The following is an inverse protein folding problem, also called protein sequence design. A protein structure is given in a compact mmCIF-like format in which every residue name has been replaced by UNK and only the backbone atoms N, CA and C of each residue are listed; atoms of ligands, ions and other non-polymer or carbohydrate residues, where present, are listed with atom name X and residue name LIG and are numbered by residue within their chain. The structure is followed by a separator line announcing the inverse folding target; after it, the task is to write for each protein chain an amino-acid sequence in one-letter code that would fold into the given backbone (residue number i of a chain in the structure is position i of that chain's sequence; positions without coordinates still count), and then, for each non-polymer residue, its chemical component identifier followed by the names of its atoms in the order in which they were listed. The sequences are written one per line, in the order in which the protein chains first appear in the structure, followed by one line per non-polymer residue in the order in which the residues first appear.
data_IF_574396186612
#
_entry.id   IF_574396186612
#
_cell.length_a   1.000
_cell.length_b   1.000
_cell.length_c   1.000
_cell.angle_alpha   90.00
_cell.angle_beta   90.00
_cell.angle_gamma   90.00
#
_symmetry.space_group_name_H-M   'P 1'
#
loop_
_entity.id
_entity.type
_entity.pdbx_description
1 polymer ?
#
# COMPACT_ATOMS: atom_id res chain seq x y z
N UNK A 1 -49.26 -8.27 60.51
CA UNK A 1 -47.67 -7.26 59.42
C UNK A 1 -46.91 -8.09 58.35
N UNK A 2 -47.37 -8.13 57.46
CA UNK A 2 -46.73 -6.97 56.16
C UNK A 2 -45.62 -6.64 56.54
N UNK A 3 -44.75 -7.22 55.18
CA UNK A 3 -44.91 -7.38 53.97
C UNK A 3 -43.71 -8.59 53.33
N UNK A 4 -43.55 -9.49 52.35
CA UNK A 4 -42.79 -9.77 51.62
C UNK A 4 -42.37 -8.61 50.35
N UNK A 5 -41.04 -9.18 50.14
CA UNK A 5 -40.67 -8.53 48.66
C UNK A 5 -39.45 -9.13 48.45
N UNK A 6 -39.28 -10.24 47.51
CA UNK A 6 -38.34 -10.92 46.60
C UNK A 6 -38.36 -9.95 45.36
N UNK A 7 -36.94 -10.08 44.37
CA UNK A 7 -36.65 -9.80 43.47
C UNK A 7 -35.63 -9.31 43.11
N UNK A 8 -34.74 -9.45 42.07
CA UNK A 8 -35.57 -9.67 40.85
C UNK A 8 -33.77 -10.30 40.55
N UNK A 9 -33.61 -11.13 39.83
CA UNK A 9 -32.70 -11.14 38.11
C UNK A 9 -32.92 -10.81 37.35
N UNK A 10 -32.25 -9.83 36.87
CA UNK A 10 -32.81 -9.84 35.13
C UNK A 10 -31.90 -10.98 34.65
N UNK A 11 -33.07 -12.05 33.46
CA UNK A 11 -32.39 -12.48 32.35
C UNK A 11 -32.68 -11.53 31.25
N UNK A 12 -31.65 -11.21 30.29
CA UNK A 12 -31.48 -10.48 29.00
C UNK A 12 -31.87 -11.69 28.35
N UNK A 13 -33.14 -11.87 27.70
CA UNK A 13 -32.90 -12.46 26.40
C UNK A 13 -32.84 -11.86 25.18
N UNK A 14 -31.79 -12.56 24.31
CA UNK A 14 -31.54 -12.01 23.28
C UNK A 14 -32.57 -12.18 22.03
N UNK A 15 -33.23 -11.11 21.93
CA UNK A 15 -34.19 -11.12 20.63
C UNK A 15 -33.08 -11.33 19.51
N UNK A 16 -33.08 -12.44 18.65
CA UNK A 16 -32.75 -12.70 17.13
C UNK A 16 -33.36 -12.34 16.18
N UNK A 17 -32.89 -10.74 15.99
CA UNK A 17 -34.08 -10.06 14.88
C UNK A 17 -33.10 -10.68 13.30
N UNK A 18 -34.42 -11.76 13.26
CA UNK A 18 -34.47 -12.02 11.56
C UNK A 18 -34.18 -10.71 10.58
N UNK A 19 -33.06 -10.37 10.12
CA UNK A 19 -32.48 -9.88 8.77
C UNK A 19 -33.48 -10.28 7.60
N UNK A 20 -34.38 -9.64 7.15
CA UNK A 20 -35.26 -9.94 5.81
C UNK A 20 -33.98 -9.83 4.68
N UNK A 21 -33.91 -10.83 4.01
CA UNK A 21 -33.48 -10.42 2.92
C UNK A 21 -34.06 -9.38 1.64
N UNK A 22 -33.86 -8.27 1.33
CA UNK A 22 -34.52 -7.77 0.29
C UNK A 22 -34.02 -7.54 -1.24
N UNK A 23 -34.31 -8.69 -1.77
CA UNK A 23 -33.77 -8.79 -3.45
C UNK A 23 -34.64 -7.09 -3.87
N UNK A 24 -33.67 -6.51 -4.57
CA UNK A 24 -34.07 -6.03 -6.20
C UNK A 24 -32.72 -4.84 -5.99
N UNK A 25 -31.85 -4.28 -6.90
CA UNK A 25 -31.72 -3.99 -8.36
C UNK A 25 -30.84 -4.48 -8.93
N UNK A 26 -29.77 -3.81 -10.53
CA UNK A 26 -29.09 -4.61 -10.93
C UNK A 26 -27.30 -3.32 -10.87
N UNK A 27 -27.34 -3.33 -9.61
CA UNK A 27 -26.41 -2.11 -9.66
C UNK A 27 -24.81 -2.72 -9.36
N UNK A 28 -24.82 -4.27 -9.70
CA UNK A 28 -23.51 -4.93 -8.97
C UNK A 28 -22.73 -4.99 -10.49
N UNK A 29 -23.48 -4.94 -11.98
CA UNK A 29 -22.73 -5.12 -13.17
C UNK A 29 -21.52 -4.32 -13.35
N UNK A 30 -21.48 -2.74 -13.40
CA UNK A 30 -20.41 -1.90 -13.69
C UNK A 30 -19.13 -2.53 -12.51
N UNK A 31 -19.76 -2.70 -11.07
CA UNK A 31 -18.60 -3.13 -10.04
C UNK A 31 -18.25 -4.17 -10.34
N UNK A 32 -18.87 -4.92 -10.71
CA UNK A 32 -18.31 -6.52 -10.85
C UNK A 32 -17.83 -6.63 -12.21
N UNK A 33 -17.91 -5.71 -13.06
CA UNK A 33 -17.10 -5.53 -14.67
C UNK A 33 -15.46 -4.75 -14.00
N UNK A 34 -15.18 -3.99 -13.55
CA UNK A 34 -14.26 -3.22 -12.37
C UNK A 34 -14.01 -3.85 -11.52
N UNK A 35 -14.33 -4.77 -10.67
CA UNK A 35 -13.92 -5.57 -9.84
C UNK A 35 -12.84 -6.08 -10.58
N UNK A 36 -13.83 -7.44 -12.02
CA UNK A 36 -12.72 -8.30 -12.81
C UNK A 36 -11.85 -7.15 -13.57
N UNK A 37 -11.80 -6.12 -14.09
CA UNK A 37 -11.00 -5.29 -14.92
C UNK A 37 -10.21 -5.03 -13.71
N UNK A 38 -9.86 -5.07 -12.31
CA UNK A 38 -9.12 -4.89 -11.22
C UNK A 38 -8.35 -6.33 -11.08
N UNK A 39 -8.49 -7.25 -11.96
CA UNK A 39 -8.00 -8.59 -11.13
C UNK A 39 -8.96 -9.43 -9.86
N UNK A 40 -9.98 -9.37 -9.93
CA UNK A 40 -10.72 -10.15 -9.06
C UNK A 40 -10.99 -11.75 -9.86
N UNK A 41 -10.36 -12.08 -10.79
CA UNK A 41 -10.32 -13.52 -10.83
C UNK A 41 -10.71 -14.31 -10.22
N UNK A 42 -11.41 -15.79 -9.76
CA UNK A 42 -11.26 -16.43 -9.05
C UNK A 42 -10.13 -17.19 -9.30
N UNK A 43 -9.35 -17.20 -10.87
CA UNK A 43 -8.19 -18.24 -10.95
C UNK A 43 -7.39 -17.02 -11.50
N UNK A 44 -5.89 -17.87 -10.96
CA UNK A 44 -4.86 -17.24 -11.83
C UNK A 44 -4.11 -17.91 -13.35
N UNK A 45 -4.21 -16.83 -14.20
CA UNK A 45 -4.28 -17.77 -15.86
C UNK A 45 -2.72 -17.87 -16.03
N UNK A 46 -2.23 -18.81 -15.77
CA UNK A 46 -1.17 -19.98 -16.06
C UNK A 46 -0.60 -19.16 -17.45
N UNK A 47 -1.18 -18.83 -18.27
CA UNK A 47 -1.06 -19.09 -19.53
C UNK A 47 -0.58 -17.41 -19.99
N UNK A 48 -0.37 -16.57 -18.98
CA UNK A 48 -0.23 -15.18 -19.59
C UNK A 48 1.48 -15.54 -18.55
N UNK A 49 2.51 -14.67 -19.11
CA UNK A 49 3.68 -14.85 -18.41
C UNK A 49 3.54 -14.24 -16.95
N UNK A 50 3.02 -12.88 -17.31
CA UNK A 50 2.58 -12.57 -15.63
C UNK A 50 0.61 -12.32 -15.58
N UNK A 51 0.04 -12.17 -14.93
CA UNK A 51 -1.66 -12.37 -14.39
C UNK A 51 -1.53 -11.21 -13.65
N UNK A 52 -2.25 -9.97 -14.25
CA UNK A 52 -1.92 -8.50 -13.69
C UNK A 52 -3.56 -8.17 -12.80
N UNK A 53 -3.38 -7.84 -11.55
CA UNK A 53 -4.69 -7.36 -11.01
C UNK A 53 -3.78 -5.54 -10.82
N UNK A 54 -4.51 -4.62 -11.09
CA UNK A 54 -4.51 -3.25 -11.27
C UNK A 54 -5.54 -2.44 -10.08
N UNK A 55 -4.74 -1.73 -9.08
CA UNK A 55 -5.98 -1.30 -8.02
C UNK A 55 -5.71 -0.06 -7.96
N UNK A 56 -6.74 1.22 -9.16
CA UNK A 56 -6.04 2.35 -8.46
C UNK A 56 -7.36 2.79 -7.43
N UNK A 57 -7.01 4.26 -6.81
CA UNK A 57 -7.49 4.77 -5.88
C UNK A 57 -7.59 6.59 -5.14
N UNK A 58 -8.00 6.67 -4.65
CA UNK A 58 -7.77 8.00 -3.81
C UNK A 58 -7.11 8.26 -2.82
N UNK A 59 -6.53 8.77 -1.93
CA UNK A 59 -5.70 8.61 -0.27
C UNK A 59 -5.99 10.24 -0.37
N UNK A 60 -5.87 10.11 0.77
CA UNK A 60 -5.64 11.69 1.59
C UNK A 60 -5.07 11.85 3.03
N UNK A 61 -3.89 12.94 2.94
CA UNK A 61 -3.31 12.93 4.40
C UNK A 61 -2.89 14.04 4.34
N UNK A 62 -2.39 14.38 5.66
CA UNK A 62 -1.81 16.45 6.15
C UNK A 62 -1.00 16.64 5.10
N UNK A 63 0.37 15.36 4.82
CA UNK A 63 1.53 16.21 4.13
C UNK A 63 1.55 16.30 2.78
N UNK A 64 0.33 15.03 2.17
CA UNK A 64 0.60 15.03 0.49
C UNK A 64 -0.51 15.58 -0.11
N UNK A 65 -1.77 16.08 0.93
CA UNK A 65 -3.12 16.38 0.54
C UNK A 65 -3.71 15.11 -0.11
N UNK A 66 -4.11 15.70 -1.10
CA UNK A 66 -5.51 14.61 -1.61
C UNK A 66 -4.51 14.34 -3.36
N UNK A 67 -4.49 12.78 -3.12
CA UNK A 67 -3.85 11.98 -4.17
C UNK A 67 -4.52 11.08 -4.78
N UNK A 68 -4.23 10.77 -5.60
CA UNK A 68 -4.17 9.29 -6.62
C UNK A 68 -3.01 8.04 -6.54
N UNK A 69 -3.06 7.19 -6.33
CA UNK A 69 -2.30 6.06 -6.39
C UNK A 69 -2.62 5.03 -7.38
N UNK A 70 -1.88 3.99 -7.47
CA UNK A 70 -2.52 2.95 -8.48
C UNK A 70 -1.33 1.57 -7.76
N UNK A 71 -1.83 0.67 -7.89
CA UNK A 71 -0.84 -0.54 -7.63
C UNK A 71 -1.42 -1.44 -8.75
N UNK A 72 -0.65 -2.34 -9.33
CA UNK A 72 -0.37 -3.54 -10.03
C UNK A 72 0.26 -3.95 -9.45
N UNK A 73 -0.39 -5.63 -9.31
CA UNK A 73 0.06 -6.81 -8.79
C UNK A 73 0.04 -8.01 -9.95
N UNK A 74 1.31 -8.13 -10.10
CA UNK A 74 0.99 -9.63 -11.36
C UNK A 74 1.60 -10.62 -10.42
N UNK A 75 1.14 -12.05 -10.48
CA UNK A 75 0.99 -13.14 -10.23
C UNK A 75 1.87 -13.84 -11.39
N UNK A 76 3.14 -14.85 -11.09
CA UNK A 76 3.65 -15.06 -12.27
C UNK A 76 4.69 -16.28 -11.56
N UNK A 77 4.74 -17.57 -12.95
CA UNK A 77 5.28 -18.88 -12.35
C UNK A 77 6.95 -18.71 -13.10
N UNK A 78 7.54 -19.20 -12.35
CA UNK A 78 9.29 -18.62 -12.87
C UNK A 78 9.49 -20.45 -13.32
N UNK A 79 10.62 -20.47 -13.95
CA UNK A 79 10.28 -21.66 -15.14
C UNK A 79 10.91 -23.17 -14.71
N UNK A 80 11.16 -23.28 -13.15
CA UNK A 80 10.85 -24.26 -12.36
C UNK A 80 9.43 -24.60 -11.45
N UNK A 81 8.68 -23.65 -11.90
CA UNK A 81 7.24 -24.06 -10.80
C UNK A 81 6.43 -25.26 -11.49
N UNK A 82 6.04 -25.61 -10.22
CA UNK A 82 4.79 -26.72 -10.59
C UNK A 82 3.49 -26.45 -9.98
N UNK A 83 2.52 -27.40 -10.34
CA UNK A 83 1.07 -26.74 -9.77
C UNK A 83 0.89 -26.55 -8.46
N UNK A 84 1.99 -27.11 -7.01
CA UNK A 84 1.90 -27.21 -6.10
C UNK A 84 2.50 -26.28 -5.42
N UNK A 85 3.24 -25.72 -6.15
CA UNK A 85 4.39 -24.07 -5.71
C UNK A 85 3.83 -23.03 -6.00
N UNK A 86 4.23 -22.02 -4.70
CA UNK A 86 3.08 -20.69 -5.04
C UNK A 86 4.08 -19.84 -5.79
N UNK A 87 2.69 -19.25 -6.42
CA UNK A 87 3.19 -17.69 -7.39
C UNK A 87 3.81 -16.93 -6.96
N UNK A 88 4.83 -16.64 -7.68
CA UNK A 88 5.74 -14.99 -7.53
C UNK A 88 4.46 -13.89 -7.97
N UNK A 89 5.32 -12.75 -7.32
CA UNK A 89 4.69 -11.69 -6.99
C UNK A 89 5.70 -10.69 -7.26
N UNK A 90 5.00 -9.80 -8.44
CA UNK A 90 5.55 -8.07 -8.87
C UNK A 90 4.60 -7.56 -8.47
N UNK A 91 4.91 -6.70 -7.50
CA UNK A 91 3.89 -5.39 -7.29
C UNK A 91 4.58 -3.85 -8.21
N UNK A 92 3.96 -2.99 -8.76
CA UNK A 92 4.31 -1.85 -9.19
C UNK A 92 3.05 -1.20 -8.44
N UNK A 93 3.99 -0.06 -8.12
CA UNK A 93 2.97 1.34 -7.55
C UNK A 93 3.27 2.64 -8.08
N UNK A 94 2.77 3.41 -8.35
CA UNK A 94 2.66 4.49 -8.28
C UNK A 94 1.32 5.62 -7.63
N UNK A 95 1.99 6.93 -7.19
CA UNK A 95 1.07 8.07 -7.10
C UNK A 95 1.42 9.22 -7.34
N UNK A 96 0.49 10.29 -7.51
CA UNK A 96 0.74 11.80 -7.44
C UNK A 96 -0.34 12.43 -6.48
N UNK A 97 0.10 13.21 -5.86
CA UNK A 97 -0.69 14.43 -4.82
C UNK A 97 -0.65 15.65 -5.29
N UNK A 98 -1.63 16.45 -4.88
CA UNK A 98 -1.97 17.72 -5.09
C UNK A 98 -1.05 18.67 -3.93
N UNK A 99 0.15 18.22 -3.25
CA UNK A 99 1.35 18.62 -2.84
C UNK A 99 1.95 18.90 -4.06
N UNK A 100 2.15 18.33 -4.86
CA UNK A 100 3.10 18.18 -5.90
C UNK A 100 4.01 16.69 -5.04
N UNK A 101 3.82 15.97 -4.56
CA UNK A 101 4.42 14.67 -4.18
C UNK A 101 4.15 14.10 -5.45
N UNK A 102 4.90 12.68 -5.72
CA UNK A 102 5.24 11.38 -6.34
C UNK A 102 6.32 10.69 -6.22
N UNK A 103 5.65 9.06 -6.42
CA UNK A 103 6.83 8.03 -6.36
C UNK A 103 5.92 6.94 -6.86
N UNK A 104 7.02 6.42 -7.04
CA UNK A 104 6.98 5.05 -8.16
C UNK A 104 7.73 3.56 -7.45
N UNK A 105 7.27 2.68 -6.92
CA UNK A 105 7.46 1.16 -6.30
C UNK A 105 7.38 0.27 -7.41
N UNK A 106 8.74 -0.27 -6.80
CA UNK A 106 8.61 -1.66 -7.20
C UNK A 106 8.91 -3.32 -6.10
N UNK A 107 8.15 -4.28 -5.84
CA UNK A 107 8.38 -4.94 -4.81
C UNK A 107 8.41 -6.30 -5.58
N UNK A 108 9.47 -7.27 -5.76
CA UNK A 108 9.72 -8.77 -6.06
C UNK A 108 9.52 -9.81 -5.13
N UNK A 109 8.42 -10.84 -4.93
CA UNK A 109 9.11 -11.76 -4.31
C UNK A 109 9.05 -13.13 -5.50
N UNK A 110 10.05 -13.72 -5.33
CA UNK A 110 10.36 -14.62 -6.38
C UNK A 110 10.57 -16.18 -5.65
N UNK A 111 9.50 -17.06 -5.81
CA UNK A 111 10.03 -18.19 -5.23
C UNK A 111 10.65 -19.23 -6.42
N UNK A 112 11.87 -20.24 -6.20
CA UNK A 112 12.63 -20.92 -6.56
C UNK A 112 13.01 -22.23 -6.34
N UNK A 113 13.30 -22.95 -6.99
CA UNK A 113 13.57 -24.77 -6.82
C UNK A 113 12.73 -25.00 -5.66
N UNK A 114 11.37 -25.33 -5.53
CA UNK A 114 10.31 -25.76 -5.10
C UNK A 114 10.59 -24.72 -3.73
N UNK A 115 10.26 -23.60 -3.80
CA UNK A 115 10.72 -23.01 -2.99
C UNK A 115 11.94 -22.83 -1.48
N UNK A 116 13.04 -23.39 -1.90
CA UNK A 116 13.86 -23.88 -1.01
C UNK A 116 14.87 -22.07 -1.31
N UNK A 117 14.72 -21.50 -2.74
CA UNK A 117 15.29 -20.13 -2.51
C UNK A 117 14.39 -19.31 -2.92
N UNK A 118 14.67 -17.90 -2.48
CA UNK A 118 13.57 -16.90 -2.42
C UNK A 118 14.48 -15.47 -3.04
N UNK A 119 13.98 -14.95 -3.72
CA UNK A 119 14.88 -13.59 -4.82
C UNK A 119 13.71 -12.66 -4.03
N UNK A 120 13.98 -11.85 -3.37
CA UNK A 120 13.25 -10.51 -3.22
C UNK A 120 14.05 -9.36 -2.81
N UNK A 121 13.23 -8.17 -3.52
CA UNK A 121 13.17 -7.25 -3.86
C UNK A 121 12.54 -6.04 -3.99
N UNK A 122 12.74 -5.09 -3.08
CA UNK A 122 12.37 -3.60 -2.77
C UNK A 122 13.14 -2.24 -3.67
N UNK A 123 12.35 -1.73 -4.73
CA UNK A 123 12.91 -0.37 -5.21
C UNK A 123 11.81 0.87 -5.27
N UNK A 124 12.71 1.56 -4.62
CA UNK A 124 11.34 3.03 -4.62
C UNK A 124 12.28 4.14 -4.79
N UNK A 125 11.13 5.18 -5.64
CA UNK A 125 11.76 6.27 -6.30
C UNK A 125 10.60 7.51 -5.69
N UNK A 126 10.80 8.38 -5.01
CA UNK A 126 9.91 9.56 -4.98
C UNK A 126 10.35 10.61 -4.86
N UNK A 127 9.42 11.69 -4.90
CA UNK A 127 10.08 13.33 -4.79
C UNK A 127 8.48 13.96 -4.46
N UNK A 128 9.24 14.53 -2.88
CA UNK A 128 8.17 14.49 -1.73
C UNK A 128 8.68 16.30 -1.54
N UNK A 129 7.71 17.87 -1.92
CA UNK A 129 7.87 18.86 -1.85
C UNK A 129 7.62 18.94 -0.02
N UNK A 130 8.47 19.72 0.29
CA UNK A 130 8.37 20.12 1.96
C UNK A 130 8.71 21.41 2.15
N UNK A 131 8.47 21.81 3.58
CA UNK A 131 8.54 23.31 4.35
C UNK A 131 9.63 23.11 5.58
N UNK A 132 10.70 24.32 5.72
CA UNK A 132 11.58 24.10 7.12
C UNK A 132 11.21 25.42 7.92
N UNK A 133 11.11 25.59 8.33
CA UNK A 133 10.81 26.96 9.41
C UNK A 133 12.66 27.17 10.38
N UNK A 134 13.52 26.49 10.20
CA UNK A 134 14.37 26.87 10.96
C UNK A 134 14.30 25.85 12.68
N UNK A 135 14.87 26.25 13.47
CA UNK A 135 15.16 25.10 15.05
C UNK A 135 14.60 26.29 15.87
N UNK A 136 13.69 25.55 16.60
CA UNK A 136 13.21 25.94 17.85
C UNK A 136 11.52 26.42 17.38
N UNK A 137 10.96 26.92 18.37
CA UNK A 137 9.43 27.61 18.56
C UNK A 137 9.53 28.87 18.36
N UNK A 138 10.10 29.75 18.35
CA UNK A 138 10.26 31.23 17.83
C UNK A 138 10.25 31.44 16.67
N UNK A 139 11.38 30.32 15.79
CA UNK A 139 11.62 29.84 14.27
C UNK A 139 10.35 29.09 13.50
N UNK A 140 9.38 28.48 13.88
CA UNK A 140 8.62 27.79 13.75
C UNK A 140 7.35 28.75 14.09
N UNK A 141 7.24 29.27 14.27
CA UNK A 141 5.88 30.40 14.21
C UNK A 141 5.94 31.63 13.73
N UNK A 142 7.25 32.15 12.66
CA UNK A 142 7.71 33.16 12.24
C UNK A 142 7.68 32.36 10.68
N UNK A 143 6.45 32.63 9.70
CA UNK A 143 6.37 32.43 8.51
C UNK A 143 7.21 32.50 7.39
N UNK A 144 8.32 34.15 8.08
CA UNK A 144 9.18 34.78 7.40
C UNK A 144 10.24 33.69 7.46
N UNK A 145 10.33 32.90 7.79
CA UNK A 145 11.42 31.36 8.21
C UNK A 145 11.11 30.85 7.34
N UNK A 146 9.79 30.68 6.69
CA UNK A 146 9.59 28.79 5.63
C UNK A 146 10.44 28.98 4.69
N UNK A 147 11.18 28.39 4.29
CA UNK A 147 11.99 27.69 2.90
C UNK A 147 11.20 26.62 2.71
N UNK A 148 10.81 26.46 1.42
CA UNK A 148 10.50 25.22 0.49
C UNK A 148 11.60 24.39 0.15
N UNK A 149 11.91 23.48 0.17
CA UNK A 149 12.77 22.10 -0.25
C UNK A 149 11.72 20.95 -0.56
N UNK A 150 12.75 20.15 -2.17
CA UNK A 150 12.27 18.87 -2.17
C UNK A 150 13.24 17.93 -2.05
N UNK A 151 12.29 16.65 -1.35
CA UNK A 151 13.09 15.90 -0.96
C UNK A 151 13.03 14.54 -2.21
N UNK A 152 14.11 14.16 -2.56
CA UNK A 152 14.21 13.31 -3.64
C UNK A 152 15.04 11.68 -2.98
N UNK A 153 14.00 10.97 -2.92
CA UNK A 153 13.87 9.39 -1.97
C UNK A 153 14.42 8.52 -3.34
N UNK A 154 15.18 7.57 -3.07
CA UNK A 154 15.82 6.66 -3.86
C UNK A 154 16.36 5.24 -2.57
N UNK A 155 15.68 4.21 -2.75
CA UNK A 155 15.76 3.21 -1.72
C UNK A 155 15.78 1.76 -2.73
N UNK A 156 16.54 1.02 -2.53
CA UNK A 156 16.50 -0.38 -3.12
C UNK A 156 17.36 -1.22 -1.89
N UNK A 157 16.51 -2.59 -2.12
CA UNK A 157 16.76 -3.75 -1.16
C UNK A 157 16.50 -4.99 -1.37
N UNK A 158 17.32 -5.52 -2.20
CA UNK A 158 17.46 -7.32 -2.49
C UNK A 158 18.18 -7.67 -1.29
N UNK A 159 17.54 -9.13 -1.47
CA UNK A 159 17.49 -10.18 -0.57
C UNK A 159 17.28 -11.77 -1.64
N UNK A 160 18.11 -12.45 -0.65
CA UNK A 160 17.89 -13.48 -1.06
C UNK A 160 17.92 -14.44 0.51
N UNK A 161 17.07 -15.79 0.29
CA UNK A 161 15.91 -16.43 1.31
C UNK A 161 16.64 -17.42 0.87
N UNK A 162 17.14 -18.59 1.35
CA UNK A 162 17.56 -20.22 1.60
C UNK A 162 16.73 -20.82 2.27
N UNK A 163 16.41 -22.08 1.97
CA UNK A 163 15.71 -22.75 3.44
C UNK A 163 17.09 -23.67 3.51
N UNK A 164 17.07 -23.99 5.28
CA UNK A 164 18.11 -24.40 5.54
C UNK A 164 16.92 -25.66 6.56
N UNK A 165 15.91 -25.43 7.22
CA UNK A 165 15.06 -26.46 7.48
C UNK A 165 13.70 -26.50 6.84
N UNK A 166 12.73 -27.46 7.54
CA UNK A 166 11.52 -27.54 6.55
C UNK A 166 10.83 -26.01 7.07
N UNK A 167 10.16 -25.47 6.12
CA UNK A 167 9.65 -24.40 6.71
C UNK A 167 11.04 -22.70 7.66
N UNK A 168 11.88 -23.19 7.30
CA UNK A 168 12.90 -22.36 7.81
C UNK A 168 13.68 -21.65 6.97
N UNK A 169 14.03 -20.47 6.96
CA UNK A 169 14.65 -19.71 5.90
C UNK A 169 15.88 -18.68 6.75
N UNK A 170 16.78 -18.67 5.86
CA UNK A 170 17.73 -17.67 6.56
C UNK A 170 17.89 -16.95 5.13
N UNK A 171 17.64 -15.60 5.80
CA UNK A 171 17.67 -14.11 4.92
C UNK A 171 18.99 -13.32 4.52
N UNK A 172 19.47 -13.27 3.65
CA UNK A 172 21.07 -12.32 3.79
C UNK A 172 20.65 -11.34 2.34
N UNK A 173 20.76 -10.22 2.32
CA UNK A 173 20.49 -8.73 1.79
C UNK A 173 21.74 -7.31 2.29
N UNK A 174 20.88 -6.52 1.37
CA UNK A 174 21.38 -5.26 1.77
C UNK A 174 20.36 -3.94 1.61
N UNK A 175 20.38 -3.26 2.18
CA UNK A 175 19.59 -1.80 1.95
C UNK A 175 20.17 -0.80 1.74
N UNK A 176 19.71 0.32 0.83
CA UNK A 176 20.59 1.55 0.38
C UNK A 176 19.00 2.43 0.43
N UNK A 177 19.38 3.60 0.99
CA UNK A 177 18.14 4.63 0.87
C UNK A 177 19.38 5.98 0.61
N UNK A 178 19.03 6.88 -0.28
CA UNK A 178 19.03 8.06 -0.67
C UNK A 178 18.20 9.11 -0.24
N UNK A 179 18.62 9.99 0.31
CA UNK A 179 17.37 11.52 0.48
C UNK A 179 18.16 12.63 -0.24
N UNK A 180 18.04 13.39 -1.31
CA UNK A 180 18.67 14.20 -1.97
C UNK A 180 17.90 15.72 -1.58
N UNK A 181 18.32 16.39 -1.07
CA UNK A 181 17.42 17.79 -0.94
C UNK A 181 18.04 18.67 -2.19
N UNK A 182 16.68 18.95 -3.48
CA UNK A 182 17.23 19.53 -3.97
C UNK A 182 16.56 20.78 -3.62
N UNK A 183 17.39 22.13 -3.60
CA UNK A 183 17.18 23.69 -3.38
C UNK A 183 16.16 23.97 -4.72
N UNK A 184 15.01 25.06 -4.21
CA UNK A 184 13.93 25.27 -4.85
C UNK A 184 14.92 26.38 -6.03
N UNK A 185 14.31 26.11 -7.55
CA UNK A 185 14.79 26.66 -8.31
C UNK A 185 14.48 28.31 -8.31
N UNK A 186 15.26 29.06 -8.30
CA UNK A 186 14.66 30.92 -8.21
C UNK A 186 13.62 31.15 -9.19
N UNK A 187 13.46 30.41 -10.03
CA UNK A 187 12.32 31.01 -11.49
C UNK A 187 11.15 30.44 -10.90
N UNK A 188 10.49 30.49 -10.18
CA UNK A 188 9.07 30.18 -9.77
C UNK A 188 8.63 30.31 -8.31
N UNK A 189 9.03 31.56 -7.68
CA UNK A 189 8.08 32.24 -6.22
C UNK A 189 6.97 33.26 -7.29
N UNK A 190 5.71 32.15 -6.52
CA UNK A 190 4.54 33.44 -7.03
C UNK A 190 4.63 34.91 -6.33
N UNK A 191 4.47 35.86 -7.51
CA UNK A 191 4.84 37.07 -7.31
C UNK A 191 3.84 37.69 -6.28
N UNK A 192 4.04 37.90 -4.93
CA UNK A 192 3.33 38.57 -3.51
C UNK A 192 2.90 39.69 -4.44
N UNK A 193 1.92 39.88 -4.49
CA UNK A 193 0.84 40.76 -4.43
C UNK A 193 0.33 41.47 -3.58
#
# INVERSE_FOLDING_TARGET
MMRTLPWLLAALASTSALATETTTEPEQDWVDELLVSLGSSDTVDTSKLIDWGVLPGPFVNPEQGLGIGVAAVGLYTPYDWTQDDHFSTLTLTAYASTSGSFGLGVENRTYLADDTIRLLAEGWISHTPGYYWGIGRDAAENDANKTQYDAQIIRLAPKVALQVFDSTYISTGWSYQSVTKVDPDPGVLPRKT
#
